data_IF_758059580038
#
_entry.id   IF_758059580038
#
_cell.length_a   1.000
_cell.length_b   1.000
_cell.length_c   1.000
_cell.angle_alpha   90.00
_cell.angle_beta   90.00
_cell.angle_gamma   90.00
#
_symmetry.space_group_name_H-M   'P 1'
#
loop_
_entity.id
_entity.type
_entity.pdbx_description
1 polymer ?
#
# COMPACT_ATOMS: atom_id res chain seq x y z
N UNK A 1 -22.59 -17.60 13.90
CA UNK A 1 -21.64 -16.35 13.77
C UNK A 1 -22.23 -15.14 13.17
N UNK A 2 -21.17 -13.80 14.10
CA UNK A 2 -21.14 -13.11 13.71
C UNK A 2 -21.71 -12.89 12.24
N UNK A 3 -22.92 -12.08 12.02
CA UNK A 3 -22.66 -11.37 10.47
C UNK A 3 -21.45 -10.64 10.55
N UNK A 4 -20.71 -10.80 8.87
CA UNK A 4 -19.56 -10.05 9.05
C UNK A 4 -20.20 -8.75 8.38
N UNK A 5 -19.39 -7.76 9.12
CA UNK A 5 -19.99 -5.97 8.63
C UNK A 5 -18.48 -6.12 6.94
N UNK A 6 -18.27 -6.63 6.65
CA UNK A 6 -17.44 -6.68 4.85
C UNK A 6 -17.44 -7.98 4.74
N UNK A 7 -17.41 -8.20 3.22
CA UNK A 7 -17.30 -9.59 2.87
C UNK A 7 -16.03 -9.09 1.60
N UNK A 8 -15.79 -10.29 1.38
CA UNK A 8 -14.60 -10.61 -0.08
C UNK A 8 -15.33 -10.48 -1.08
N UNK A 9 -15.90 -9.47 -2.23
CA UNK A 9 -16.29 -9.42 -3.43
C UNK A 9 -15.39 -9.91 -4.57
N UNK A 10 -15.14 -11.05 -5.08
CA UNK A 10 -14.55 -11.90 -6.55
C UNK A 10 -15.22 -10.50 -7.55
N UNK A 11 -14.52 -9.69 -8.23
CA UNK A 11 -15.31 -8.90 -9.20
C UNK A 11 -14.71 -9.53 -10.70
N UNK A 12 -15.09 -9.52 -12.05
CA UNK A 12 -14.95 -9.90 -13.43
C UNK A 12 -14.04 -9.68 -13.71
N UNK A 13 -13.32 -8.31 -13.20
CA UNK A 13 -12.07 -8.30 -13.27
C UNK A 13 -10.72 -8.56 -12.82
N UNK A 14 -9.58 -8.64 -13.36
CA UNK A 14 -8.42 -9.64 -13.23
C UNK A 14 -7.36 -9.10 -12.44
N UNK A 15 -6.47 -9.28 -11.88
CA UNK A 15 -5.69 -8.84 -11.55
C UNK A 15 -4.69 -8.52 -11.77
N UNK A 16 -4.60 -7.12 -11.60
CA UNK A 16 -2.72 -6.33 -12.13
C UNK A 16 -1.58 -6.27 -11.52
N UNK A 17 -0.42 -6.64 -12.29
CA UNK A 17 0.68 -5.89 -12.06
C UNK A 17 1.37 -5.07 -13.12
N UNK A 18 2.85 -4.55 -12.29
CA UNK A 18 3.57 -3.81 -13.52
C UNK A 18 4.12 -4.75 -14.68
N UNK A 19 4.14 -4.35 -15.82
CA UNK A 19 4.44 -4.98 -16.83
C UNK A 19 6.23 -5.25 -16.88
N UNK A 20 6.49 -4.08 -16.66
CA UNK A 20 8.28 -3.63 -16.90
C UNK A 20 8.70 -3.31 -15.82
N UNK A 21 10.32 -3.67 -14.76
CA UNK A 21 10.53 -2.81 -13.81
C UNK A 21 10.58 -1.72 -14.07
N UNK A 22 10.56 -0.79 -12.61
CA UNK A 22 10.42 0.62 -12.38
C UNK A 22 11.79 0.76 -11.58
N UNK A 23 12.36 1.97 -11.34
CA UNK A 23 13.34 2.15 -11.07
C UNK A 23 13.64 3.73 -10.46
N UNK A 24 13.38 4.50 -9.70
CA UNK A 24 13.24 5.78 -9.12
C UNK A 24 13.93 5.89 -7.51
N UNK A 25 14.65 7.10 -8.23
CA UNK A 25 15.63 7.69 -7.00
C UNK A 25 15.13 9.00 -6.39
N UNK A 26 15.44 9.63 -5.81
CA UNK A 26 15.10 10.76 -4.68
C UNK A 26 15.56 11.12 -2.95
N UNK A 27 15.27 11.78 -2.78
CA UNK A 27 15.65 12.15 -1.44
C UNK A 27 14.50 11.34 -0.63
N UNK A 28 14.53 10.94 0.68
CA UNK A 28 13.45 10.36 1.40
C UNK A 28 12.81 12.11 2.05
N UNK A 29 11.52 12.38 2.60
CA UNK A 29 11.10 13.70 2.84
C UNK A 29 11.56 14.08 4.09
N UNK A 30 11.52 12.73 4.95
CA UNK A 30 11.90 13.22 6.68
C UNK A 30 13.61 13.22 6.88
N UNK A 31 13.71 11.81 6.54
CA UNK A 31 15.43 11.28 6.57
C UNK A 31 15.97 12.47 5.66
N UNK A 32 15.78 13.09 4.60
CA UNK A 32 17.14 13.53 3.96
C UNK A 32 18.20 13.05 3.16
N UNK A 33 17.63 11.59 3.38
CA UNK A 33 18.80 10.54 2.55
C UNK A 33 18.78 10.29 1.87
N UNK A 34 19.67 9.99 0.41
CA UNK A 34 18.86 9.11 -0.86
C UNK A 34 18.36 7.77 -0.46
N UNK A 35 17.35 7.73 -1.27
CA UNK A 35 17.13 6.60 -1.27
C UNK A 35 16.48 6.30 -2.98
N UNK A 36 15.93 4.55 -2.94
CA UNK A 36 15.70 4.34 -3.95
C UNK A 36 14.94 3.21 -4.17
N UNK A 37 13.80 3.15 -5.16
CA UNK A 37 13.33 1.70 -5.00
C UNK A 37 13.32 1.24 -6.48
N UNK A 38 12.89 -0.08 -6.68
CA UNK A 38 12.59 -1.06 -7.64
C UNK A 38 11.38 -1.44 -7.63
N UNK A 39 10.18 -0.92 -8.48
CA UNK A 39 9.18 -1.77 -8.74
C UNK A 39 9.09 -2.91 -9.61
N UNK A 40 8.50 -4.19 -8.90
CA UNK A 40 8.88 -5.45 -9.72
C UNK A 40 7.58 -6.03 -10.23
N UNK A 41 7.07 -6.68 -11.21
CA UNK A 41 6.51 -7.58 -11.31
C UNK A 41 5.97 -8.72 -10.36
N UNK A 42 5.11 -8.92 -9.79
CA UNK A 42 4.27 -10.20 -8.70
C UNK A 42 3.12 -10.85 -9.47
N UNK A 43 3.46 -12.36 -8.91
CA UNK A 43 2.31 -13.46 -9.32
C UNK A 43 1.20 -12.68 -8.40
N UNK A 44 0.16 -13.12 -9.09
CA UNK A 44 -1.19 -13.38 -8.74
C UNK A 44 -1.73 -13.67 -7.47
N UNK A 45 -2.29 -12.61 -6.48
CA UNK A 45 -2.85 -13.02 -5.08
C UNK A 45 -1.50 -12.79 -3.71
N UNK A 46 -0.13 -12.26 -4.92
CA UNK A 46 1.20 -11.51 -3.73
C UNK A 46 0.55 -10.82 -2.33
N UNK A 47 -0.03 -9.49 -3.56
CA UNK A 47 -0.42 -8.20 -3.23
C UNK A 47 1.14 -7.26 -3.30
N UNK A 48 0.88 -6.14 -2.40
CA UNK A 48 1.96 -5.12 -2.44
C UNK A 48 2.98 -5.92 -1.28
N UNK A 49 4.28 -6.03 -1.79
CA UNK A 49 4.61 -6.52 -0.98
C UNK A 49 6.82 -5.60 -0.99
N UNK A 50 6.83 -5.18 0.15
CA UNK A 50 7.81 -4.19 0.63
C UNK A 50 9.43 -4.92 0.73
N UNK A 51 10.49 -4.67 0.38
CA UNK A 51 11.94 -5.59 0.61
C UNK A 51 12.55 -4.54 0.63
N UNK A 52 12.97 -4.51 2.32
CA UNK A 52 14.33 -4.02 2.28
C UNK A 52 15.97 -4.36 2.05
N UNK A 53 16.13 -4.34 0.87
CA UNK A 53 17.06 -5.34 -0.07
C UNK A 53 18.43 -4.85 0.20
N UNK A 54 18.85 -2.97 0.82
CA UNK A 54 19.90 -2.76 1.34
C UNK A 54 20.08 -3.58 2.39
N UNK A 55 19.30 -4.28 3.07
CA UNK A 55 19.98 -4.77 4.76
C UNK A 55 20.19 -6.70 3.99
N UNK A 56 21.05 -6.94 5.21
CA UNK A 56 21.45 -8.94 5.05
C UNK A 56 21.19 -9.29 6.57
N UNK A 57 20.54 -10.37 6.51
CA UNK A 57 19.38 -10.71 5.25
C UNK A 57 18.26 -9.88 5.19
N UNK A 58 17.95 -9.47 3.74
CA UNK A 58 17.10 -8.89 3.28
C UNK A 58 15.49 -8.73 4.36
N UNK A 59 14.64 -7.92 4.19
CA UNK A 59 13.78 -7.94 5.44
C UNK A 59 12.62 -8.00 4.30
N UNK A 60 11.14 -8.89 4.37
CA UNK A 60 10.07 -8.14 3.29
C UNK A 60 8.93 -8.32 4.52
N UNK A 61 8.26 -6.88 3.98
CA UNK A 61 7.36 -6.53 4.62
C UNK A 61 5.91 -6.89 3.58
N UNK A 62 4.86 -6.88 3.51
CA UNK A 62 3.71 -6.73 3.50
C UNK A 62 3.18 -6.34 3.86
N UNK A 63 2.87 -5.40 2.73
CA UNK A 63 1.69 -3.80 3.03
C UNK A 63 0.21 -4.77 3.57
N UNK A 64 0.40 -4.25 4.90
CA UNK A 64 -0.51 -5.28 6.02
C UNK A 64 -1.18 -4.25 6.67
N UNK A 65 -2.90 -4.35 7.60
CA UNK A 65 -2.73 -3.70 8.35
C UNK A 65 -1.80 -3.83 10.05
N UNK A 66 -1.61 -5.22 9.80
CA UNK A 66 -0.87 -5.56 10.96
C UNK A 66 0.92 -5.36 11.04
N UNK A 67 1.21 -5.00 9.92
CA UNK A 67 2.69 -3.88 9.42
C UNK A 67 2.55 -3.10 9.57
N UNK A 68 1.45 -2.05 10.23
CA UNK A 68 1.57 -0.66 10.28
C UNK A 68 2.61 -0.77 11.69
N UNK A 69 3.55 0.09 11.01
CA UNK A 69 4.85 0.39 12.92
C UNK A 69 4.67 1.53 13.24
N UNK A 70 4.40 2.89 12.59
CA UNK A 70 4.03 4.11 12.73
C UNK A 70 2.92 4.96 11.59
N UNK A 71 2.82 5.93 12.64
CA UNK A 71 1.61 6.74 11.85
C UNK A 71 1.78 8.11 12.42
N UNK A 72 3.07 8.45 12.80
CA UNK A 72 3.71 9.85 13.09
C UNK A 72 4.21 10.58 12.08
N UNK A 73 2.98 11.81 11.63
CA UNK A 73 3.25 12.05 10.03
C UNK A 73 3.49 11.67 8.55
N UNK A 74 3.13 10.83 8.70
CA UNK A 74 3.13 9.83 7.45
C UNK A 74 2.86 8.34 8.35
N UNK A 75 2.57 7.66 7.01
CA UNK A 75 2.38 6.12 7.00
C UNK A 75 3.79 5.22 7.06
N UNK A 76 4.04 3.76 7.95
CA UNK A 76 4.82 3.26 8.18
C UNK A 76 4.96 1.77 7.65
N UNK A 77 5.34 0.73 7.53
CA UNK A 77 5.44 -0.69 7.28
C UNK A 77 6.64 -1.24 7.96
N UNK A 78 6.51 -2.32 8.26
CA UNK A 78 6.90 -2.52 9.35
C UNK A 78 7.37 -4.04 10.14
N UNK A 79 8.57 -4.83 9.88
CA UNK A 79 8.45 -6.44 10.69
C UNK A 79 9.72 -6.40 11.17
N UNK A 80 9.97 -7.08 12.45
CA UNK A 80 11.21 -7.60 12.97
C UNK A 80 12.34 -6.28 13.36
N UNK A 81 11.69 -4.84 14.11
CA UNK A 81 12.48 -4.06 14.12
C UNK A 81 12.60 -3.19 12.73
N UNK A 82 12.47 -3.51 11.64
CA UNK A 82 12.68 -2.71 10.78
C UNK A 82 12.05 -2.61 10.22
N UNK A 83 11.44 -0.93 9.93
CA UNK A 83 9.78 -0.38 9.00
C UNK A 83 11.01 0.71 7.76
N UNK A 84 9.81 1.02 6.97
CA UNK A 84 9.61 1.61 5.83
C UNK A 84 8.90 2.94 5.90
N UNK A 85 9.44 4.08 5.39
CA UNK A 85 8.56 5.20 6.16
C UNK A 85 8.10 5.27 4.67
N UNK A 86 6.74 6.18 4.88
CA UNK A 86 6.04 7.00 3.93
C UNK A 86 5.61 6.48 2.67
N UNK A 87 5.41 5.20 3.08
CA UNK A 87 4.89 4.38 1.94
C UNK A 87 2.86 5.08 1.07
N UNK A 88 2.62 6.21 1.66
CA UNK A 88 1.24 6.57 1.47
C UNK A 88 1.17 7.19 0.01
N UNK A 89 2.59 7.70 -0.37
CA UNK A 89 1.89 8.02 -2.19
C UNK A 89 2.12 7.42 -2.66
N UNK A 90 2.82 6.17 -2.79
CA UNK A 90 3.51 5.25 -3.60
C UNK A 90 2.21 4.29 -3.38
N UNK A 91 1.51 3.79 -2.33
CA UNK A 91 0.30 2.92 -2.30
C UNK A 91 -0.93 3.67 -3.05
N UNK A 92 -0.60 5.01 -2.63
CA UNK A 92 -2.04 5.86 -3.48
C UNK A 92 -1.60 5.65 -5.38
N UNK A 93 -0.81 6.02 -5.81
CA UNK A 93 -0.76 5.25 -7.14
C UNK A 93 -0.74 4.20 -7.60
N UNK A 94 -0.04 3.55 -6.74
CA UNK A 94 -0.34 1.81 -7.15
C UNK A 94 -2.14 1.56 -7.32
N UNK A 95 -2.92 2.25 -6.33
CA UNK A 95 -3.95 2.01 -5.97
C UNK A 95 -5.03 2.53 -7.32
N UNK A 96 -4.17 3.90 -7.42
CA UNK A 96 -4.92 4.41 -8.45
C UNK A 96 -4.48 4.00 -10.07
N UNK A 97 -3.74 2.87 -9.95
CA UNK A 97 -2.82 2.35 -11.36
C UNK A 97 -3.99 1.05 -11.74
N UNK A 98 -4.41 0.73 -10.50
CA UNK A 98 -4.78 -0.35 -11.05
C UNK A 98 -4.18 -1.69 -10.53
N UNK A 99 -3.03 -1.50 -10.21
CA UNK A 99 -1.95 -2.65 -9.52
C UNK A 99 -2.41 -3.18 -8.24
N UNK A 100 -2.47 -4.72 -8.17
CA UNK A 100 -3.18 -5.31 -7.03
C UNK A 100 -1.56 -6.30 -6.45
N UNK A 101 -0.96 -6.35 -7.42
CA UNK A 101 0.14 -6.82 -7.06
C UNK A 101 1.60 -6.69 -7.17
N UNK A 102 2.34 -6.50 -6.65
CA UNK A 102 4.10 -5.73 -6.65
C UNK A 102 5.48 -6.19 -5.97
N UNK A 103 6.28 -6.66 -5.95
CA UNK A 103 7.58 -6.31 -4.69
C UNK A 103 8.26 -5.04 -5.76
N UNK A 104 8.59 -4.57 -4.02
CA UNK A 104 9.18 -3.22 -4.14
C UNK A 104 10.24 -3.35 -3.62
N UNK A 105 11.58 -3.44 -4.11
CA UNK A 105 12.75 -3.08 -3.55
C UNK A 105 12.81 -1.90 -3.01
N UNK A 106 13.23 -1.81 -1.43
CA UNK A 106 13.50 -0.25 -1.07
C UNK A 106 15.29 -0.27 -0.78
N UNK A 107 16.17 0.27 -1.07
CA UNK A 107 17.09 0.87 -0.35
C UNK A 107 16.92 1.62 0.27
N UNK A 108 17.16 2.27 1.48
CA UNK A 108 17.37 3.13 2.38
C UNK A 108 15.85 2.98 3.04
N UNK A 109 15.32 3.66 4.09
CA UNK A 109 14.57 3.45 5.00
C UNK A 109 13.35 4.36 4.93
N UNK A 110 13.68 5.31 3.98
CA UNK A 110 12.32 5.86 3.41
C UNK A 110 11.52 5.47 2.07
N UNK A 111 10.72 5.58 1.65
CA UNK A 111 9.97 5.64 -0.19
C UNK A 111 10.83 7.11 -0.69
N UNK A 112 11.01 6.86 -1.32
CA UNK A 112 11.66 8.81 -2.51
C UNK A 112 10.47 9.79 -2.12
N UNK A 113 10.72 11.10 -1.86
CA UNK A 113 10.04 12.32 -2.09
C UNK A 113 9.36 12.57 -3.39
N UNK A 114 10.11 12.51 -4.03
CA UNK A 114 10.09 12.80 -5.62
C UNK A 114 9.50 14.41 -5.24
N UNK A 115 7.98 14.36 -6.07
CA UNK A 115 7.90 15.74 -6.35
C UNK A 115 6.50 16.20 -5.11
N UNK A 116 6.25 15.39 -4.01
CA UNK A 116 5.30 15.20 -2.55
C UNK A 116 4.00 14.62 -3.31
N UNK A 117 3.73 14.44 -4.73
CA UNK A 117 2.58 13.77 -4.94
C UNK A 117 2.82 12.43 -5.54
N UNK A 118 1.57 11.75 -5.58
CA UNK A 118 1.50 10.63 -6.10
C UNK A 118 1.78 10.47 -7.55
N UNK A 119 1.69 11.54 -8.15
CA UNK A 119 1.79 11.81 -10.29
C UNK A 119 2.79 10.77 -11.13
N UNK A 120 4.47 11.09 -10.05
CA UNK A 120 5.79 10.48 -11.03
C UNK A 120 5.34 9.36 -10.71
N UNK A 121 5.05 8.52 -9.21
CA UNK A 121 4.87 7.17 -9.52
C UNK A 121 3.47 6.41 -10.40
N UNK A 122 2.32 7.25 -10.38
CA UNK A 122 1.54 7.14 -11.49
C UNK A 122 2.31 6.91 -13.06
N UNK A 123 2.64 7.53 -13.45
CA UNK A 123 2.86 8.17 -14.37
C UNK A 123 4.31 6.96 -14.68
N UNK A 124 5.29 6.82 -14.04
CA UNK A 124 5.99 5.94 -14.07
C UNK A 124 5.55 4.27 -14.42
N UNK A 125 4.58 4.26 -13.67
CA UNK A 125 4.03 2.75 -13.39
C UNK A 125 2.76 2.47 -14.68
N UNK A 126 2.64 3.70 -14.95
CA UNK A 126 1.39 3.86 -16.65
C UNK A 126 2.64 3.60 -17.66
N UNK A 127 3.60 4.41 -17.59
CA UNK A 127 4.45 4.04 -19.12
C UNK A 127 5.17 2.61 -18.73
N UNK A 128 5.63 2.28 -17.58
CA UNK A 128 5.86 0.70 -17.49
C UNK A 128 5.21 -0.58 -18.15
N UNK A 129 3.95 0.02 -18.27
CA UNK A 129 3.09 -0.59 -19.21
C UNK A 129 2.39 -1.54 -18.01
N UNK A 130 1.16 -2.20 -17.86
CA UNK A 130 -0.06 -2.76 -16.81
C UNK A 130 -0.35 -3.82 -17.55
N UNK A 131 0.26 -4.83 -16.49
CA UNK A 131 0.17 -6.57 -17.22
C UNK A 131 -0.98 -7.03 -15.98
N UNK A 132 -2.12 -7.74 -17.05
CA UNK A 132 -2.97 -8.59 -16.41
C UNK A 132 -2.56 -9.68 -15.65
N UNK A 133 -3.37 -10.50 -14.91
CA UNK A 133 -3.38 -11.77 -14.28
C UNK A 133 -4.31 -12.72 -14.70
N UNK A 134 -4.22 -13.90 -14.69
CA UNK A 134 -5.12 -15.05 -14.33
C UNK A 134 -6.00 -14.86 -13.24
N UNK A 135 -6.03 -14.27 -11.92
CA UNK A 135 -6.95 -14.31 -10.67
C UNK A 135 -7.80 -13.47 -11.07
N UNK A 136 -8.60 -13.56 -10.85
CA UNK A 136 -9.43 -12.44 -10.35
C UNK A 136 -9.37 -11.40 -9.90
N UNK A 137 -9.74 -10.18 -9.36
CA UNK A 137 -9.65 -9.05 -8.61
C UNK A 137 -10.92 -9.44 -7.16
N UNK A 138 -10.30 -8.97 -6.17
CA UNK A 138 -10.71 -9.21 -4.90
C UNK A 138 -11.27 -7.63 -4.39
N UNK A 139 -12.13 -7.26 -3.99
CA UNK A 139 -12.67 -5.88 -3.10
C UNK A 139 -12.79 -6.49 -1.55
N UNK A 140 -12.98 -5.25 -0.78
CA UNK A 140 -13.78 -5.27 0.81
C UNK A 140 -14.98 -4.68 -0.03
N UNK A 141 -15.79 -5.66 0.18
CA UNK A 141 -17.53 -4.57 0.47
C UNK A 141 -17.75 -4.77 1.24
N UNK A 142 -18.38 -3.30 2.07
CA UNK A 142 -18.72 -3.08 3.10
C UNK A 142 -20.34 -3.01 2.76
N UNK A 143 -21.07 -4.45 4.20
CA UNK A 143 -21.94 -4.55 4.15
C UNK A 143 -22.91 -3.62 5.37
N UNK A 144 -22.18 -3.62 6.08
CA UNK A 144 -22.54 -2.14 7.78
C UNK A 144 -21.49 -1.32 8.14
N UNK A 145 -22.13 -0.03 8.60
CA UNK A 145 -20.86 0.73 8.73
C UNK A 145 -20.12 0.28 9.94
N UNK A 146 -18.45 0.85 9.10
CA UNK A 146 -17.94 0.96 10.36
C UNK A 146 -16.99 2.16 10.48
N UNK A 147 -16.59 2.60 11.78
CA UNK A 147 -16.83 4.13 12.30
C UNK A 147 -15.50 3.85 13.21
N UNK A 148 -14.82 5.08 13.56
CA UNK A 148 -13.83 4.90 14.36
C UNK A 148 -13.55 6.45 14.76
N UNK A 149 -13.79 6.59 15.63
CA UNK A 149 -13.56 8.25 16.82
C UNK A 149 -12.37 8.67 17.58
N UNK A 150 -12.26 9.42 17.83
CA UNK A 150 -11.44 10.36 18.50
C UNK A 150 -11.95 10.04 20.26
N UNK A 151 -13.18 10.07 20.20
CA UNK A 151 -13.83 10.28 21.17
C UNK A 151 -15.05 8.81 21.55
N UNK A 152 -15.33 8.05 22.52
CA UNK A 152 -16.16 6.63 22.27
C UNK A 152 -17.51 6.72 22.28
N UNK A 153 -18.03 8.09 22.36
CA UNK A 153 -19.15 8.40 22.40
C UNK A 153 -19.36 8.89 21.10
N UNK A 154 -19.70 8.37 19.96
CA UNK A 154 -20.19 8.97 18.57
C UNK A 154 -21.29 9.67 18.45
N UNK A 155 -22.24 9.68 19.37
CA UNK A 155 -23.22 10.61 19.71
C UNK A 155 -23.31 11.96 20.42
N UNK A 156 -21.89 12.28 20.81
CA UNK A 156 -21.48 13.14 21.33
C UNK A 156 -20.31 13.86 20.49
N UNK A 157 -19.96 13.36 19.88
CA UNK A 157 -18.78 13.98 18.54
C UNK A 157 -19.31 15.59 18.67
N UNK A 158 -17.91 16.19 19.06
CA UNK A 158 -17.83 17.79 19.16
C UNK A 158 -17.24 18.32 17.85
N UNK A 159 -17.49 19.28 17.50
CA UNK A 159 -17.00 20.21 15.94
C UNK A 159 -15.78 20.47 15.81
N UNK A 160 -15.03 19.68 17.19
CA UNK A 160 -13.05 19.36 16.94
C UNK A 160 -12.94 18.31 16.58
N UNK A 161 -13.97 17.31 17.24
CA UNK A 161 -13.22 15.77 16.94
C UNK A 161 -13.00 14.98 15.61
N UNK A 162 -12.47 14.08 15.77
CA UNK A 162 -11.82 13.80 14.48
C UNK A 162 -12.76 12.59 14.29
N UNK A 163 -12.97 11.92 13.49
CA UNK A 163 -13.74 10.78 12.94
C UNK A 163 -13.64 10.25 11.61
N UNK A 164 -13.56 9.30 11.20
CA UNK A 164 -13.34 8.54 10.44
C UNK A 164 -14.90 7.32 10.41
N UNK A 165 -15.31 7.28 8.87
CA UNK A 165 -16.56 6.16 9.11
C UNK A 165 -16.20 5.68 7.25
N UNK A 166 -16.75 4.77 7.13
CA UNK A 166 -16.74 3.94 5.92
C UNK A 166 -18.49 2.89 5.90
N UNK A 167 -19.27 3.51 5.19
CA UNK A 167 -20.69 3.08 4.51
C UNK A 167 -20.57 2.29 3.50
N UNK A 168 -21.51 1.38 3.12
CA UNK A 168 -21.67 0.56 2.41
C UNK A 168 -22.13 1.34 1.15
N UNK A 169 -21.59 0.96 -0.01
CA UNK A 169 -21.61 1.59 -1.43
C UNK A 169 -21.27 0.30 -2.34
N UNK A 170 -21.45 0.29 -3.67
CA UNK A 170 -21.22 -0.36 -4.40
C UNK A 170 -19.86 0.11 -5.39
N UNK A 171 -19.58 1.65 -4.97
CA UNK A 171 -18.43 2.39 -5.36
C UNK A 171 -17.33 2.70 -4.05
N UNK A 172 -16.19 3.45 -4.64
CA UNK A 172 -15.62 3.49 -3.95
C UNK A 172 -15.57 5.41 -3.50
N UNK A 173 -16.22 5.78 -3.04
CA UNK A 173 -16.81 6.55 -3.01
C UNK A 173 -15.98 7.59 -1.46
N UNK A 174 -15.40 9.16 -1.47
CA UNK A 174 -15.11 9.95 -0.52
C UNK A 174 -15.69 11.39 -0.50
N UNK A 175 -15.89 11.58 0.73
CA UNK A 175 -16.43 12.59 1.30
C UNK A 175 -15.58 12.94 2.67
N UNK A 176 -14.09 14.45 2.00
CA UNK A 176 -13.68 14.22 2.98
C UNK A 176 -13.86 16.21 3.78
N UNK A 177 -13.66 16.20 5.29
CA UNK A 177 -13.55 17.41 5.82
C UNK A 177 -12.54 17.45 6.09
N UNK A 178 -11.92 19.04 6.06
CA UNK A 178 -10.50 19.55 6.50
C UNK A 178 -11.06 21.09 6.94
N UNK A 179 -10.06 21.07 8.35
CA UNK A 179 -10.34 22.41 9.04
C UNK A 179 -9.20 23.13 9.47
N UNK A 180 -8.46 23.98 8.84
CA UNK A 180 -6.77 24.29 9.28
C UNK A 180 -7.06 25.61 9.71
N UNK A 181 -6.72 25.95 10.93
CA UNK A 181 -6.80 27.65 11.68
C UNK A 181 -5.49 28.21 10.49
N UNK A 182 -5.76 28.17 9.30
CA UNK A 182 -4.44 29.14 8.26
C UNK A 182 -5.81 29.86 7.46
N UNK A 183 -5.43 30.87 7.02
CA UNK A 183 -6.23 31.90 6.57
C UNK A 183 -5.89 31.66 4.91
N UNK A 184 -4.85 30.78 4.47
CA UNK A 184 -4.79 30.69 2.98
C UNK A 184 -5.11 29.05 2.51
N UNK A 185 -5.09 27.73 3.71
CA UNK A 185 -5.81 26.63 3.86
C UNK A 185 -7.18 26.58 4.07
N UNK A 186 -7.41 27.02 5.63
CA UNK A 186 -8.69 27.06 5.63
C UNK A 186 -9.61 25.63 6.00
N UNK A 187 -10.61 25.93 5.57
CA UNK A 187 -11.99 25.00 5.57
C UNK A 187 -11.45 24.10 4.15
N UNK A 188 -12.29 23.00 4.30
CA UNK A 188 -12.37 22.55 2.64
C UNK A 188 -13.44 21.21 3.10
N UNK A 189 -14.35 20.90 1.64
CA UNK A 189 -14.52 19.64 1.51
C UNK A 189 -14.77 19.26 0.10
N UNK A 190 -14.41 18.16 0.43
CA UNK A 190 -14.19 17.33 -1.05
C UNK A 190 -15.09 16.23 -0.93
N UNK A 191 -15.94 16.08 -2.18
CA UNK A 191 -16.85 15.15 -2.50
C UNK A 191 -16.58 14.41 -3.73
N UNK A 192 -16.08 13.24 -4.07
CA UNK A 192 -16.48 12.65 -5.31
C UNK A 192 -16.27 10.78 -5.07
N UNK A 193 -16.74 10.15 -6.15
CA UNK A 193 -16.58 8.74 -6.56
C UNK A 193 -15.31 9.18 -7.29
N UNK A 194 -13.75 8.03 -6.96
CA UNK A 194 -12.56 7.62 -6.97
C UNK A 194 -12.94 6.61 -7.58
N UNK A 195 -12.11 6.37 -9.22
CA UNK A 195 -11.61 5.51 -9.71
C UNK A 195 -10.51 5.58 -10.57
N UNK A 196 -9.80 4.41 -10.37
CA UNK A 196 -8.81 4.17 -11.78
C UNK A 196 -9.07 5.04 -13.42
N UNK A 197 -9.83 5.56 -13.82
CA UNK A 197 -10.06 6.16 -14.46
C UNK A 197 -10.09 8.51 -14.68
N UNK A 198 -10.30 8.21 -13.05
CA UNK A 198 -10.25 9.95 -12.63
C UNK A 198 -9.45 10.19 -11.39
N UNK A 199 -8.37 9.12 -10.88
CA UNK A 199 -7.16 9.32 -10.25
C UNK A 199 -6.39 9.89 -10.63
N UNK A 200 -6.12 10.03 -11.86
CA UNK A 200 -4.92 11.03 -12.33
C UNK A 200 -4.82 12.18 -12.40
N UNK A 201 -6.43 12.39 -13.39
CA UNK A 201 -6.62 14.24 -13.19
C UNK A 201 -7.02 14.86 -11.77
N UNK A 202 -7.48 13.85 -10.79
CA UNK A 202 -8.79 14.68 -10.12
C UNK A 202 -7.81 14.56 -8.39
N UNK A 203 -6.62 13.85 -8.58
CA UNK A 203 -6.07 13.35 -6.66
C UNK A 203 -4.25 13.30 -7.36
N UNK A 204 -3.76 12.58 -8.13
CA UNK A 204 -2.26 12.19 -7.91
C UNK A 204 -1.51 13.00 -8.38
N UNK A 205 -1.83 14.65 -8.91
CA UNK A 205 -0.78 15.96 -8.72
C UNK A 205 -0.72 16.14 -7.15
N UNK A 206 -1.60 16.07 -6.46
CA UNK A 206 -1.96 17.28 -5.44
C UNK A 206 -0.28 16.39 -4.05
N UNK A 207 -0.07 17.96 -4.23
CA UNK A 207 1.45 17.65 -3.20
C UNK A 207 1.02 17.95 -2.28
N UNK A 208 1.83 17.20 -1.04
CA UNK A 208 2.35 17.20 0.61
C UNK A 208 2.60 18.87 0.30
N UNK A 209 2.38 19.20 1.82
CA UNK A 209 2.57 20.62 2.24
C UNK A 209 2.89 20.52 4.05
N UNK A 210 3.40 21.84 3.88
CA UNK A 210 3.68 21.72 5.47
C UNK A 210 3.82 23.33 6.07
N UNK A 211 4.13 23.64 7.24
CA UNK A 211 4.06 25.28 7.65
C UNK A 211 5.52 25.70 7.90
N UNK A 212 5.94 26.95 7.18
CA UNK A 212 7.21 27.08 7.62
C UNK A 212 7.98 27.14 8.77
N UNK A 213 6.84 27.74 9.62
CA UNK A 213 7.34 27.98 11.23
C UNK A 213 7.19 26.67 11.85
N UNK A 214 6.98 25.60 11.35
CA UNK A 214 6.89 24.23 11.94
C UNK A 214 8.41 23.38 11.42
N UNK A 215 8.99 24.25 9.97
CA UNK A 215 10.01 23.48 8.82
C UNK A 215 10.90 23.19 10.09
N UNK A 216 11.26 24.54 10.65
CA UNK A 216 12.59 24.31 11.58
C UNK A 216 12.28 23.34 12.73
N UNK A 217 11.65 23.53 13.76
CA UNK A 217 11.71 22.41 14.77
C UNK A 217 11.20 20.91 14.23
N UNK A 218 10.95 20.85 12.76
CA UNK A 218 10.75 19.52 12.50
C UNK A 218 12.07 18.72 12.21
N UNK A 219 12.96 19.93 11.61
CA UNK A 219 14.14 19.73 11.20
C UNK A 219 15.51 19.29 12.22
N UNK A 220 15.06 20.43 13.86
CA UNK A 220 15.84 19.99 14.29
C UNK A 220 15.39 18.46 15.24
N UNK A 221 14.26 18.49 15.27
CA UNK A 221 14.07 16.80 15.63
C UNK A 221 13.95 15.67 14.74
N UNK A 222 14.55 15.76 14.10
CA UNK A 222 15.16 14.71 12.66
C UNK A 222 14.36 14.65 11.89
N UNK A 223 13.46 15.06 11.38
CA UNK A 223 12.50 15.20 10.45
C UNK A 223 12.54 16.39 9.50
N UNK A 224 11.51 16.31 8.12
CA UNK A 224 11.68 16.89 7.17
C UNK A 224 12.77 17.11 6.62
N UNK A 225 14.04 16.47 6.92
CA UNK A 225 15.30 16.81 6.50
C UNK A 225 15.55 17.46 4.96
N UNK A 226 14.71 16.19 4.21
CA UNK A 226 14.85 16.45 2.83
C UNK A 226 14.05 17.37 1.99
N UNK A 227 12.79 17.75 2.93
CA UNK A 227 12.05 18.97 2.34
C UNK A 227 12.26 19.67 1.82
N UNK A 228 11.80 20.06 1.08
CA UNK A 228 11.83 21.51 -0.23
C UNK A 228 10.87 22.01 -0.58
N UNK A 229 10.79 23.33 -1.70
CA UNK A 229 9.97 23.95 -2.54
C UNK A 229 9.71 22.89 -3.54
N UNK A 230 10.46 21.75 -3.85
CA UNK A 230 10.53 21.08 -5.50
C UNK A 230 9.82 19.94 -4.54
N UNK A 231 9.40 19.28 -3.54
CA UNK A 231 8.65 18.39 -2.75
C UNK A 231 7.87 18.29 -1.98
N UNK A 232 7.26 19.78 -1.48
CA UNK A 232 5.99 19.68 -0.73
C UNK A 232 5.77 21.77 -0.95
N UNK A 233 4.30 21.92 -0.99
CA UNK A 233 3.97 23.16 -0.66
C UNK A 233 4.43 23.41 0.39
N UNK A 234 5.48 24.93 0.63
CA UNK A 234 5.62 25.46 2.02
C UNK A 234 4.27 26.16 2.38
N UNK A 235 3.86 26.57 3.39
CA UNK A 235 3.44 27.68 3.48
C UNK A 235 3.64 28.75 4.66
N UNK A 236 3.77 30.28 4.34
CA UNK A 236 3.95 31.05 5.34
C UNK A 236 2.67 31.55 6.19
N UNK A 237 2.45 32.42 7.14
CA UNK A 237 1.16 33.26 7.58
C UNK A 237 0.42 33.68 6.57
N UNK A 238 1.02 33.69 5.28
CA UNK A 238 0.13 34.77 4.39
C UNK A 238 -0.32 33.61 3.02
N UNK A 239 0.34 32.77 3.22
CA UNK A 239 0.06 32.18 1.97
C UNK A 239 0.99 30.79 1.28
N UNK A 240 1.28 30.68 0.01
CA UNK A 240 1.85 29.53 -0.41
C UNK A 240 3.38 30.27 -0.80
N UNK A 241 4.90 29.68 -0.53
CA UNK A 241 5.91 30.22 -0.94
C UNK A 241 6.21 29.26 -2.68
N UNK A 242 5.66 28.86 -2.81
CA UNK A 242 5.75 27.89 -4.18
C UNK A 242 5.57 29.03 -5.31
N UNK A 243 6.61 29.30 -6.24
CA UNK A 243 6.30 30.74 -6.54
C UNK A 243 5.07 29.97 -8.21
N UNK A 244 5.06 28.36 -8.48
CA UNK A 244 4.36 27.95 -9.49
C UNK A 244 2.77 28.31 -8.52
N UNK A 245 2.57 28.40 -8.12
CA UNK A 245 0.96 28.40 -6.91
C UNK A 245 0.94 27.00 -7.14
N UNK A 246 -0.70 26.74 -6.67
CA UNK A 246 -1.08 25.52 -6.64
C UNK A 246 -1.33 24.78 -7.67
N UNK A 247 -1.09 23.22 -7.88
CA UNK A 247 -1.68 22.57 -9.18
C UNK A 247 -3.24 22.71 -8.81
N UNK A 248 -4.01 22.81 -8.05
CA UNK A 248 -5.25 22.55 -7.96
C UNK A 248 -5.39 23.97 -6.68
N UNK A 249 -7.07 24.43 -7.49
CA UNK A 249 -7.35 25.38 -6.22
C UNK A 249 -7.38 24.74 -5.10
N UNK A 250 -8.06 23.43 -5.12
CA UNK A 250 -8.15 22.51 -3.48
C UNK A 250 -7.05 21.99 -3.43
N UNK A 251 -5.85 22.06 -3.72
CA UNK A 251 -4.97 20.87 -3.76
C UNK A 251 -4.18 20.44 -2.12
N UNK A 252 -4.62 21.22 -1.22
CA UNK A 252 -4.55 20.70 0.30
C UNK A 252 -5.41 19.23 0.83
N UNK A 253 -6.44 19.91 0.33
CA UNK A 253 -7.34 18.80 0.58
C UNK A 253 -7.21 17.93 -0.42
N UNK A 254 -7.19 17.35 -1.75
CA UNK A 254 -6.59 16.56 -2.49
C UNK A 254 -6.01 15.65 -2.42
N UNK A 255 -4.71 16.39 -1.44
CA UNK A 255 -3.38 15.80 -1.02
C UNK A 255 -3.91 14.60 -0.06
N UNK A 256 -4.98 15.12 1.32
CA UNK A 256 -5.35 14.54 2.01
C UNK A 256 -6.78 13.53 1.60
N UNK A 257 -7.01 13.20 0.61
CA UNK A 257 -8.06 12.57 0.10
C UNK A 257 -6.93 11.34 -0.64
N UNK A 258 -5.72 11.74 -1.20
CA UNK A 258 -4.76 10.73 -1.83
C UNK A 258 -3.72 9.79 -0.74
N UNK A 259 -3.53 10.91 0.05
CA UNK A 259 -2.85 10.07 1.55
C UNK A 259 -3.98 9.14 2.33
N UNK A 260 -5.02 9.30 2.14
CA UNK A 260 -6.63 8.56 2.35
C UNK A 260 -6.61 7.18 1.61
N UNK A 261 -6.44 7.03 0.38
CA UNK A 261 -6.50 6.14 -0.63
C UNK A 261 -5.10 5.17 -0.10
N UNK A 262 -3.80 6.04 0.06
CA UNK A 262 -2.47 5.16 0.02
C UNK A 262 -2.90 4.28 1.65
N UNK A 263 -3.41 4.94 2.26
CA UNK A 263 -3.32 4.52 3.61
C UNK A 263 -4.25 3.40 3.58
N UNK A 264 -5.51 3.36 3.04
CA UNK A 264 -6.63 2.43 3.17
C UNK A 264 -5.69 1.37 2.21
N UNK A 265 -5.40 1.28 1.37
CA UNK A 265 -4.67 0.28 0.50
C UNK A 265 -3.95 -0.45 1.22
N UNK A 266 -3.63 -0.09 2.08
CA UNK A 266 -2.75 -0.97 3.12
C UNK A 266 -3.35 -2.22 3.83
N UNK A 267 -4.76 -1.68 3.89
CA UNK A 267 -5.92 -3.48 4.30
C UNK A 267 -5.64 -4.29 2.82
N UNK A 268 -5.06 -4.07 2.18
CA UNK A 268 -4.33 -5.36 0.97
C UNK A 268 -5.55 -5.16 0.26
N UNK A 269 -6.32 -5.05 -0.02
CA UNK A 269 -7.52 -4.49 -0.93
C UNK A 269 -8.13 -3.44 -1.48
N UNK A 270 -8.34 -3.16 -2.91
CA UNK A 270 -9.56 -2.23 -2.81
C UNK A 270 -10.68 -2.48 -2.41
N UNK A 271 -11.54 -1.48 -1.84
CA UNK A 271 -12.73 -1.26 -1.11
C UNK A 271 -13.68 -0.51 -2.06
N UNK A 272 -15.00 -1.19 -1.77
CA UNK A 272 -16.59 -0.75 -2.38
C UNK A 272 -17.21 -0.50 -0.95
N UNK A 273 -17.43 0.98 -1.02
CA UNK A 273 -17.81 1.61 0.14
C UNK A 273 -17.35 3.06 -0.20
N UNK A 274 -18.60 3.96 1.32
CA UNK A 274 -18.02 5.14 0.81
C UNK A 274 -17.51 5.54 2.45
N UNK A 275 -16.53 6.43 2.40
CA UNK A 275 -15.74 6.66 3.15
C UNK A 275 -16.16 8.19 3.73
N UNK A 276 -16.47 8.73 4.71
CA UNK A 276 -16.65 9.73 5.18
C UNK A 276 -15.42 10.48 6.32
N UNK A 277 -14.74 11.38 6.35
CA UNK A 277 -13.07 11.31 6.64
C UNK A 277 -13.52 13.05 7.81
N UNK A 278 -13.36 13.26 8.65
CA UNK A 278 -13.31 14.47 9.38
C UNK A 278 -12.19 14.87 10.15
N UNK A 279 -11.43 16.06 9.45
CA UNK A 279 -10.06 16.16 9.57
C UNK A 279 -8.97 14.83 10.32
N UNK A 280 -9.00 13.86 9.71
CA UNK A 280 -8.14 13.08 9.85
C UNK A 280 -6.75 13.07 9.19
N UNK A 281 -5.88 11.75 9.71
CA UNK A 281 -4.41 11.66 9.08
C UNK A 281 -4.34 10.22 9.20
N UNK A 282 -3.13 9.88 9.22
CA UNK A 282 -2.61 8.80 9.04
C UNK A 282 -2.97 7.46 10.53
N UNK A 283 -2.74 8.29 11.37
CA UNK A 283 -3.56 7.38 12.49
C UNK A 283 -4.91 6.78 12.25
N UNK A 284 -5.92 8.11 12.19
CA UNK A 284 -6.92 7.54 12.27
C UNK A 284 -7.65 6.45 10.50
N UNK A 285 -6.62 6.90 9.74
CA UNK A 285 -6.95 6.35 8.83
C UNK A 285 -6.35 4.71 8.85
N UNK A 286 -5.08 4.63 9.92
CA UNK A 286 -4.63 3.16 10.29
C UNK A 286 -5.31 2.83 11.00
N UNK A 287 -6.21 3.24 12.17
CA UNK A 287 -7.12 2.91 12.96
C UNK A 287 -8.58 2.29 11.97
N UNK A 288 -9.03 3.23 11.07
CA UNK A 288 -10.26 2.53 10.61
C UNK A 288 -9.49 1.01 9.61
N UNK A 289 -8.18 1.50 8.98
CA UNK A 289 -7.58 0.18 7.98
C UNK A 289 -7.70 -1.57 9.15
N UNK A 290 -7.03 -0.93 10.56
CA UNK A 290 -7.50 -2.12 11.14
C UNK A 290 -8.78 -2.86 11.62
N UNK A 291 -9.85 -1.63 12.21
CA UNK A 291 -10.82 -2.05 12.15
C UNK A 291 -11.85 -2.95 10.77
N UNK A 292 -11.56 -2.56 9.42
CA UNK A 292 -11.60 -2.91 8.65
C UNK A 292 -11.35 -4.58 8.85
N UNK A 293 -9.88 -4.79 8.79
CA UNK A 293 -9.04 -5.83 9.10
C UNK A 293 -9.73 -7.00 10.00
N UNK A 294 -10.69 -6.70 11.04
CA UNK A 294 -11.00 -7.04 12.55
C UNK A 294 -12.47 -7.69 11.84
N UNK A 295 -13.55 -6.75 10.68
CA UNK A 295 -14.31 -7.13 10.67
C UNK A 295 -14.43 -7.65 8.84
N UNK A 296 -13.59 -7.96 8.47
CA UNK A 296 -13.30 -8.98 7.16
C UNK A 296 -13.22 -10.53 7.67
N UNK A 297 -13.36 -11.19 6.28
CA UNK A 297 -13.54 -12.66 6.86
C UNK A 297 -12.28 -12.89 6.73
N UNK A 298 -11.60 -13.84 7.33
CA UNK A 298 -9.76 -14.68 7.71
C UNK A 298 -10.33 -15.34 6.37
N UNK A 299 -9.10 -15.14 5.49
CA UNK A 299 -8.64 -15.43 4.09
C UNK A 299 -7.96 -16.59 4.95
N UNK A 300 -8.00 -18.06 4.42
CA UNK A 300 -7.68 -19.23 4.55
C UNK A 300 -5.99 -18.98 3.94
N UNK A 301 -5.10 -18.79 4.32
CA UNK A 301 -4.11 -19.05 3.21
C UNK A 301 -3.90 -20.33 2.98
N UNK A 302 -3.55 -20.78 1.90
CA UNK A 302 -3.55 -22.46 1.73
C UNK A 302 -2.11 -22.24 1.53
N UNK A 303 -1.23 -21.03 1.32
CA UNK A 303 0.13 -21.25 1.24
C UNK A 303 1.00 -21.83 2.19
N UNK A 304 0.44 -21.75 3.57
CA UNK A 304 1.30 -22.45 4.69
C UNK A 304 1.64 -23.80 4.54
N UNK A 305 0.83 -24.42 3.74
CA UNK A 305 0.69 -25.93 4.01
C UNK A 305 1.74 -26.01 2.58
N UNK A 306 2.33 -25.45 2.14
CA UNK A 306 3.36 -25.34 0.64
C UNK A 306 4.93 -25.56 1.26
N UNK A 307 5.00 -24.52 1.73
CA UNK A 307 6.35 -23.89 2.17
C UNK A 307 6.52 -24.83 3.59
N UNK A 308 5.62 -25.17 4.46
CA UNK A 308 5.86 -25.99 5.13
C UNK A 308 6.18 -27.82 5.24
N UNK A 309 5.58 -27.88 3.98
CA UNK A 309 5.68 -29.22 3.28
C UNK A 309 7.45 -29.77 2.79
N UNK A 310 7.35 -28.32 1.49
CA UNK A 310 8.69 -28.34 1.23
C UNK A 310 9.83 -28.24 2.09
N UNK A 311 9.56 -27.47 3.11
CA UNK A 311 10.58 -27.68 3.91
C UNK A 311 11.32 -28.64 4.99
N UNK A 312 9.87 -29.57 5.06
CA UNK A 312 9.97 -30.82 5.80
C UNK A 312 10.56 -31.95 4.49
N UNK A 313 9.97 -31.65 3.82
CA UNK A 313 10.99 -33.01 2.57
C UNK A 313 12.55 -32.52 2.83
N UNK A 314 13.13 -31.35 2.74
CA UNK A 314 14.50 -30.78 2.43
C UNK A 314 15.00 -31.61 3.71
N UNK A 315 14.46 -31.46 4.47
CA UNK A 315 15.01 -31.52 6.57
C UNK A 315 15.02 -33.00 6.26
N UNK A 316 14.22 -34.22 5.43
CA UNK A 316 13.95 -35.39 5.46
C UNK A 316 15.23 -36.46 4.60
N UNK A 317 15.71 -35.58 3.27
CA UNK A 317 16.68 -35.68 2.57
C UNK A 317 18.08 -35.65 2.86
N UNK A 318 17.91 -34.43 3.99
CA UNK A 318 19.28 -34.07 4.69
C UNK A 318 19.59 -34.90 5.59
N UNK A 319 18.55 -36.10 6.33
CA UNK A 319 18.74 -36.96 7.39
C UNK A 319 18.99 -38.13 6.84
N UNK A 320 18.74 -38.65 5.94
CA UNK A 320 19.11 -40.08 5.27
C UNK A 320 20.34 -39.77 4.47
N UNK A 321 21.32 -39.04 4.42
CA UNK A 321 22.58 -39.29 4.17
C UNK A 321 23.30 -39.35 2.28
N UNK A 322 22.17 -39.03 1.91
CA UNK A 322 22.69 -39.59 0.44
C UNK A 322 23.03 -37.84 -0.18
N UNK A 323 24.44 -38.56 -0.64
CA UNK A 323 25.28 -38.01 -1.03
C UNK A 323 24.87 -37.05 -2.71
N UNK A 324 25.29 -36.05 -2.98
CA UNK A 324 24.74 -35.18 -3.48
C UNK A 324 24.64 -35.69 -5.11
N UNK A 325 23.23 -35.16 -6.17
CA UNK A 325 23.07 -35.89 -7.78
C UNK A 325 22.37 -34.30 -7.92
N UNK A 326 22.18 -34.13 -9.15
CA UNK A 326 21.91 -33.15 -9.81
C UNK A 326 20.88 -32.97 -10.35
N UNK A 327 20.08 -31.54 -9.94
CA UNK A 327 18.31 -30.75 -9.84
C UNK A 327 17.62 -32.12 -10.78
N UNK A 328 17.07 -32.35 -10.21
CA UNK A 328 15.62 -33.17 -10.67
C UNK A 328 14.85 -32.07 -10.40
N UNK A 329 13.88 -31.67 -11.61
CA UNK A 329 12.69 -31.13 -11.69
C UNK A 329 11.68 -32.51 -11.58
N UNK A 330 10.82 -32.10 -10.16
CA UNK A 330 9.67 -33.19 -9.66
C UNK A 330 8.16 -32.04 -10.35
N UNK A 331 7.80 -32.54 -11.45
CA UNK A 331 6.32 -32.52 -11.62
C UNK A 331 5.59 -33.39 -11.18
N UNK A 332 4.66 -31.92 -10.16
CA UNK A 332 3.40 -32.31 -9.31
C UNK A 332 2.25 -32.43 -10.32
N UNK A 333 2.15 -33.89 -10.63
CA UNK A 333 0.71 -34.14 -11.69
C UNK A 333 0.19 -34.72 -10.53
N UNK A 334 -1.66 -33.89 -10.45
CA UNK A 334 -2.97 -34.26 -9.46
C UNK A 334 -2.80 -35.61 -8.84
N UNK A 335 -3.59 -35.10 -7.64
CA UNK A 335 -3.73 -35.31 -6.57
C UNK A 335 -5.37 -35.42 -5.79
N UNK A 336 -5.59 -36.78 -6.44
CA UNK A 336 -6.55 -37.88 -6.26
C UNK A 336 -6.75 -37.71 -4.91
N UNK A 337 -8.55 -38.18 -4.47
CA UNK A 337 -8.76 -37.97 -3.48
C UNK A 337 -8.63 -38.93 -2.04
N UNK A 338 -7.84 -40.02 -2.42
CA UNK A 338 -7.05 -40.95 -1.82
C UNK A 338 -6.22 -40.76 -0.94
N UNK A 339 -5.23 -39.95 -1.29
CA UNK A 339 -3.86 -39.38 -0.52
C UNK A 339 -3.05 -40.17 -0.99
N UNK A 340 -2.90 -40.79 -1.95
CA UNK A 340 -1.77 -41.30 -2.32
C UNK A 340 -1.07 -40.99 -3.34
N UNK A 341 0.53 -41.02 -3.21
CA UNK A 341 1.58 -39.85 -4.14
C UNK A 341 1.76 -41.19 -4.88
N UNK A 342 1.56 -41.14 -6.09
CA UNK A 342 2.35 -41.59 -7.12
C UNK A 342 3.71 -40.90 -7.95
N UNK A 343 4.96 -41.61 -7.60
CA UNK A 343 6.09 -40.97 -8.04
C UNK A 343 6.11 -41.64 -9.77
N UNK A 344 6.41 -40.73 -10.69
CA UNK A 344 6.28 -41.14 -11.99
C UNK A 344 8.43 -40.65 -12.21
N UNK A 345 9.11 -41.60 -12.23
CA UNK A 345 10.73 -41.10 -12.58
C UNK A 345 10.72 -41.51 -14.03
N UNK A 346 11.09 -40.58 -14.57
CA UNK A 346 11.70 -40.33 -16.19
C UNK A 346 12.80 -40.26 -16.08
N UNK A 347 13.51 -41.16 -16.50
CA UNK A 347 15.42 -41.05 -16.52
C UNK A 347 15.20 -40.57 -17.89
N UNK A 348 15.77 -39.40 -18.18
CA UNK A 348 16.29 -38.44 -18.88
C UNK A 348 17.98 -38.87 -19.32
N UNK A 349 18.25 -39.90 -20.42
CA UNK A 349 19.51 -40.76 -21.15
C UNK A 349 19.23 -41.33 -22.07
N UNK A 350 19.19 -40.54 -23.28
CA UNK A 350 19.42 -41.19 -24.80
C UNK A 350 19.83 -39.93 -26.20
N UNK A 351 20.82 -40.21 -26.25
CA UNK A 351 21.38 -39.79 -27.51
C UNK A 351 22.74 -39.01 -27.84
N UNK A 352 23.88 -40.04 -27.33
CA UNK A 352 25.15 -39.55 -27.89
C UNK A 352 24.97 -40.84 -29.29
N UNK A 353 24.56 -40.32 -30.41
CA UNK A 353 24.96 -41.59 -31.61
C UNK A 353 26.04 -40.60 -32.10
N UNK A 354 27.46 -40.83 -32.51
CA UNK A 354 28.18 -40.64 -33.33
C UNK A 354 29.36 -39.43 -33.36
#
# INVERSE_FOLDING_TARGET
MKDKKIIIDESDEFQCTVRNIIYLKSVGLHSGKDVSIVIKPAQANKGITFIRKDLSPAVIIKADSQNICSTNLRTSVGKNGVCISTVEHLMSALWGAGIDNASIEVYGEEIPALDGSAKIYYEAIFESGIKELTAKRKYLKILEPVIVSSNDNIKNCKENDYSIAIYPSDDFEISYSMNFNHPFVGSGLFESKIDTSNFYTEISKARTFGFLKEVELLKKNGLALGGSLDNALVLNETGVLNKEGLRYKDEFIRHKVLDLIGDLYISGYRIKGKVIAKKTGHDMNAKLVKAINENKPEIKSNERNAYSKTFRLNNLLHKTGAAAAPLMSIDIANINAAGIIKFKIKNIHENIMV
#
